data_IF_268477452312
#
_entry.id   IF_268477452312
#
_cell.length_a   1.000
_cell.length_b   1.000
_cell.length_c   1.000
_cell.angle_alpha   90.00
_cell.angle_beta   90.00
_cell.angle_gamma   90.00
#
_symmetry.space_group_name_H-M   'P 1'
#
loop_
_entity.id
_entity.type
_entity.pdbx_description
1 polymer ?
#
# COMPACT_ATOMS: atom_id res chain seq x y z
N UNK A 1 10.99 -13.96 20.32
CA UNK A 1 11.75 -12.65 19.74
C UNK A 1 11.24 -12.24 18.44
N UNK A 2 10.40 -11.40 18.18
CA UNK A 2 10.21 -10.83 16.63
C UNK A 2 10.89 -9.95 16.04
N UNK A 3 11.98 -9.65 15.49
CA UNK A 3 12.38 -8.64 14.92
C UNK A 3 11.84 -8.15 13.73
N UNK A 4 10.71 -7.21 14.20
CA UNK A 4 9.14 -6.99 12.97
C UNK A 4 10.44 -5.58 12.92
N UNK A 5 11.04 -5.46 12.05
CA UNK A 5 11.53 -4.16 10.80
C UNK A 5 12.07 -4.51 9.41
N UNK A 6 11.12 -5.53 8.89
CA UNK A 6 11.00 -5.10 7.76
C UNK A 6 10.55 -3.11 7.22
N UNK A 7 11.43 -2.73 6.55
CA UNK A 7 10.74 -1.58 5.94
C UNK A 7 10.44 -2.15 4.83
N UNK A 8 9.21 -1.08 4.32
CA UNK A 8 8.08 -1.32 3.29
C UNK A 8 9.36 -1.22 2.14
N UNK A 9 10.58 -0.88 2.52
CA UNK A 9 11.56 -0.44 1.13
C UNK A 9 12.32 -1.98 0.92
N UNK A 10 12.76 -2.77 1.93
CA UNK A 10 13.33 -3.86 2.27
C UNK A 10 12.08 -5.61 1.66
N UNK A 11 10.94 -5.24 2.40
CA UNK A 11 10.48 -6.39 1.91
C UNK A 11 9.85 -5.67 0.21
N UNK A 12 9.86 -4.67 -0.33
CA UNK A 12 9.86 -4.18 -1.55
C UNK A 12 10.90 -5.40 -2.57
N UNK A 13 12.22 -4.81 -2.17
CA UNK A 13 13.23 -5.35 -3.02
C UNK A 13 13.27 -6.59 -2.47
N UNK A 14 13.10 -7.20 -1.60
CA UNK A 14 12.86 -9.06 -1.47
C UNK A 14 11.72 -9.73 -2.72
N UNK A 15 10.49 -8.73 -2.75
CA UNK A 15 9.54 -9.11 -3.97
C UNK A 15 10.23 -9.07 -5.11
N UNK A 16 10.73 -7.91 -5.77
CA UNK A 16 12.23 -7.71 -6.43
C UNK A 16 13.09 -8.43 -7.14
N UNK A 17 13.37 -9.14 -6.10
CA UNK A 17 14.64 -10.25 -5.84
C UNK A 17 13.63 -11.71 -6.44
N UNK A 18 12.73 -11.76 -5.76
CA UNK A 18 12.05 -13.11 -6.24
C UNK A 18 11.86 -13.08 -7.93
N UNK A 19 10.84 -11.95 -7.94
CA UNK A 19 10.49 -11.93 -9.21
C UNK A 19 11.57 -11.67 -10.72
N UNK A 20 12.60 -11.74 -10.25
CA UNK A 20 14.36 -11.79 -11.17
C UNK A 20 14.33 -13.65 -10.96
N UNK A 21 14.12 -13.91 -9.62
CA UNK A 21 14.46 -15.48 -10.11
C UNK A 21 13.13 -16.26 -10.96
N UNK A 22 12.29 -15.78 -10.51
CA UNK A 22 11.06 -16.37 -11.25
C UNK A 22 11.26 -16.28 -12.58
N UNK A 23 11.46 -15.24 -13.60
CA UNK A 23 12.19 -15.13 -14.53
C UNK A 23 13.31 -15.75 -15.02
N UNK A 24 14.26 -15.69 -14.37
CA UNK A 24 15.02 -16.95 -14.33
C UNK A 24 14.99 -18.15 -14.78
N UNK A 25 14.10 -18.63 -13.77
CA UNK A 25 13.28 -19.94 -14.04
C UNK A 25 12.59 -19.96 -15.30
N UNK A 26 11.80 -18.77 -15.20
CA UNK A 26 10.80 -19.09 -16.49
C UNK A 26 11.70 -19.21 -18.13
N UNK A 27 12.93 -18.86 -18.24
CA UNK A 27 13.28 -18.43 -19.03
C UNK A 27 14.12 -19.81 -19.25
N UNK A 28 14.54 -20.07 -18.28
CA UNK A 28 15.18 -21.79 -18.27
C UNK A 28 14.66 -22.30 -18.87
N UNK A 29 13.50 -22.85 -18.73
CA UNK A 29 12.10 -23.85 -19.00
C UNK A 29 11.73 -23.86 -19.85
N UNK A 30 11.49 -22.17 -20.78
CA UNK A 30 11.59 -22.28 -22.27
C UNK A 30 12.43 -22.01 -22.90
N UNK A 31 13.87 -22.04 -22.98
CA UNK A 31 15.05 -22.28 -23.89
C UNK A 31 14.93 -23.39 -24.97
N UNK A 32 13.84 -24.72 -24.41
CA UNK A 32 13.66 -25.56 -25.96
C UNK A 32 12.57 -24.87 -26.89
N UNK A 33 11.85 -23.81 -26.87
CA UNK A 33 10.82 -23.32 -27.80
C UNK A 33 11.92 -22.16 -28.52
N UNK A 34 11.12 -22.04 -29.83
CA UNK A 34 12.30 -21.45 -30.55
C UNK A 34 12.10 -20.03 -30.28
N UNK A 35 13.02 -18.97 -29.77
CA UNK A 35 13.33 -17.94 -29.68
C UNK A 35 12.31 -17.03 -30.74
N UNK A 36 12.08 -16.80 -31.60
CA UNK A 36 11.21 -15.87 -32.14
C UNK A 36 9.78 -15.78 -31.60
N UNK A 37 9.10 -16.74 -31.67
CA UNK A 37 7.79 -16.90 -31.32
C UNK A 37 7.36 -16.36 -29.67
N UNK A 38 9.23 -16.29 -28.51
CA UNK A 38 8.73 -15.97 -27.34
C UNK A 38 8.61 -14.62 -27.16
N UNK A 39 9.62 -13.37 -27.37
CA UNK A 39 9.68 -12.05 -27.76
C UNK A 39 8.46 -11.51 -27.79
N UNK A 40 7.19 -11.62 -28.21
CA UNK A 40 6.09 -11.66 -28.51
C UNK A 40 5.28 -11.03 -27.88
N UNK A 41 4.77 -12.39 -26.96
CA UNK A 41 3.90 -13.28 -25.87
C UNK A 41 3.96 -12.74 -24.56
N UNK A 42 4.88 -12.83 -23.70
CA UNK A 42 5.60 -13.31 -23.08
C UNK A 42 6.12 -11.93 -21.74
N UNK A 43 5.43 -10.91 -21.60
CA UNK A 43 5.42 -10.38 -20.17
C UNK A 43 7.08 -10.80 -19.34
N UNK A 44 7.11 -10.43 -18.90
CA UNK A 44 8.07 -11.03 -17.39
C UNK A 44 7.07 -11.04 -16.35
N UNK A 45 7.27 -12.23 -15.50
CA UNK A 45 6.45 -12.36 -14.19
C UNK A 45 6.71 -11.09 -13.21
N UNK A 46 6.12 -10.36 -13.29
CA UNK A 46 6.01 -9.07 -12.62
C UNK A 46 4.73 -8.94 -11.71
N UNK A 47 4.38 -8.78 -10.53
CA UNK A 47 3.44 -8.62 -9.71
C UNK A 47 2.85 -7.73 -10.21
N UNK A 48 2.25 -7.39 -11.12
CA UNK A 48 0.70 -6.23 -11.52
C UNK A 48 0.00 -5.73 -10.62
N UNK A 49 -0.26 -6.23 -9.44
CA UNK A 49 -0.88 -5.90 -8.17
C UNK A 49 0.03 -5.99 -7.15
N UNK A 50 0.18 -4.75 -5.74
CA UNK A 50 0.86 -5.01 -4.89
C UNK A 50 0.12 -4.42 -3.81
N UNK A 51 0.62 -5.57 -2.37
CA UNK A 51 -0.64 -5.07 -1.05
C UNK A 51 0.58 -4.64 -0.20
N UNK A 52 0.45 -3.88 0.85
CA UNK A 52 1.32 -3.35 2.10
C UNK A 52 0.19 -3.79 2.86
N UNK A 53 0.30 -4.73 4.01
CA UNK A 53 -0.60 -5.34 5.01
C UNK A 53 0.10 -4.72 6.33
N UNK A 54 -0.48 -4.03 7.39
CA UNK A 54 0.28 -4.40 8.62
C UNK A 54 0.41 -5.36 9.49
N UNK A 55 1.48 -5.62 10.01
CA UNK A 55 1.49 -7.57 10.36
C UNK A 55 1.11 -6.94 12.13
N UNK A 56 0.67 -5.80 12.51
CA UNK A 56 0.30 -5.90 13.63
C UNK A 56 -0.95 -5.69 13.89
N UNK A 57 -1.83 -6.34 13.29
CA UNK A 57 -3.48 -6.15 13.22
C UNK A 57 -4.13 -6.86 13.06
N UNK A 58 -5.13 -7.17 13.50
CA UNK A 58 -5.93 -8.18 13.13
C UNK A 58 -7.24 -8.10 12.35
N UNK A 59 -6.69 -8.53 10.85
CA UNK A 59 -7.91 -8.12 9.97
C UNK A 59 -9.17 -8.64 10.37
N UNK A 60 -10.44 -7.90 9.87
CA UNK A 60 -11.61 -8.65 10.64
C UNK A 60 -12.85 -8.50 8.93
N UNK A 61 -12.39 -8.12 8.27
CA UNK A 61 -12.70 -8.55 6.88
C UNK A 61 -11.82 -9.11 5.85
N UNK A 62 -12.44 -10.25 4.87
CA UNK A 62 -11.65 -10.26 3.74
C UNK A 62 -11.17 -9.56 3.12
N UNK A 63 -10.20 -9.18 2.30
CA UNK A 63 -9.50 -8.15 1.39
C UNK A 63 -9.58 -8.80 0.28
N UNK A 64 -10.37 -8.33 -1.01
CA UNK A 64 -10.68 -8.84 -2.17
C UNK A 64 -9.19 -7.76 -3.04
N UNK A 65 -8.15 -8.13 -3.44
CA UNK A 65 -7.08 -7.15 -3.75
C UNK A 65 -6.90 -7.63 -5.37
N UNK A 66 -8.09 -7.86 -5.83
CA UNK A 66 -8.20 -8.20 -7.30
C UNK A 66 -8.95 -7.06 -7.91
N UNK A 67 -9.54 -6.44 -7.15
CA UNK A 67 -10.55 -5.27 -7.96
C UNK A 67 -8.72 -3.83 -7.14
N UNK A 68 -9.93 -2.62 -8.02
CA UNK A 68 -9.42 -1.14 -7.26
C UNK A 68 -8.03 -1.09 -7.97
N UNK A 69 -7.64 0.28 -8.56
CA UNK A 69 -6.59 0.35 -8.80
C UNK A 69 -5.53 1.17 -7.79
N UNK A 70 -5.84 1.95 -6.41
CA UNK A 70 -4.84 2.32 -5.86
C UNK A 70 -6.20 2.31 -4.50
N UNK A 71 -6.12 1.34 -3.70
CA UNK A 71 -6.82 1.34 -2.61
C UNK A 71 -6.49 1.36 -1.14
N UNK A 72 -7.30 2.34 -0.44
CA UNK A 72 -6.45 2.56 0.92
C UNK A 72 -7.98 2.37 1.62
N UNK A 73 -7.79 1.79 3.29
CA UNK A 73 -9.15 1.79 4.18
C UNK A 73 -9.45 3.29 4.51
N UNK A 74 -10.84 3.32 4.24
CA UNK A 74 -12.06 4.39 4.44
C UNK A 74 -11.68 4.29 6.17
N UNK A 75 -10.42 4.94 6.79
CA UNK A 75 -10.36 5.12 8.45
C UNK A 75 -11.09 6.59 8.81
N UNK A 76 -12.01 6.96 9.46
CA UNK A 76 -12.86 7.78 9.74
C UNK A 76 -12.49 8.25 11.21
N UNK A 77 -11.47 8.30 11.25
CA UNK A 77 -11.37 9.32 12.57
C UNK A 77 -11.57 10.99 13.27
N UNK A 78 -12.69 10.80 11.86
CA UNK A 78 -12.78 12.69 11.45
C UNK A 78 -12.01 13.07 10.34
N UNK A 79 -10.93 12.53 10.26
CA UNK A 79 -9.43 13.07 9.77
C UNK A 79 -8.96 12.93 8.38
N UNK A 80 -9.26 13.88 7.44
CA UNK A 80 -9.22 14.24 6.01
C UNK A 80 -8.28 13.27 5.05
N UNK A 81 -7.41 12.62 5.69
CA UNK A 81 -5.93 12.19 5.46
C UNK A 81 -5.58 10.62 5.36
N UNK A 82 -4.45 10.21 4.64
CA UNK A 82 -4.50 8.89 4.29
C UNK A 82 -4.07 8.20 5.74
N UNK A 83 -4.74 7.13 5.98
CA UNK A 83 -4.11 5.47 6.75
C UNK A 83 -2.66 5.37 6.20
N UNK A 84 -1.70 5.13 6.97
CA UNK A 84 -0.27 4.59 6.41
C UNK A 84 -0.42 3.00 6.79
N UNK A 85 -1.63 2.61 7.30
CA UNK A 85 -1.80 1.27 7.62
C UNK A 85 -1.91 0.62 6.61
N UNK A 86 -2.39 0.00 5.06
CA UNK A 86 -2.86 -0.81 4.12
C UNK A 86 -3.02 -0.08 3.28
N UNK A 87 -2.77 -0.95 1.71
CA UNK A 87 -2.61 0.24 0.78
C UNK A 87 -2.68 -1.52 0.13
N UNK A 88 -3.26 -1.06 -1.75
CA UNK A 88 -3.39 -2.30 -2.34
C UNK A 88 -3.91 -1.70 -3.59
N UNK A 89 -3.03 -2.18 -4.81
CA UNK A 89 -3.54 -1.95 -6.42
C UNK A 89 -2.22 -2.22 -6.92
N UNK A 90 -2.85 -1.56 -8.28
CA UNK A 90 -1.41 -1.49 -9.44
C UNK A 90 -0.04 -1.07 -8.45
N UNK A 91 0.87 -2.04 -9.51
CA UNK A 91 2.60 -1.66 -8.79
C UNK A 91 2.86 -0.35 -9.14
N UNK A 92 2.59 0.32 -10.03
CA UNK A 92 3.25 1.74 -10.40
C UNK A 92 2.59 2.74 -9.72
N UNK A 93 1.29 2.69 -8.50
CA UNK A 93 1.20 3.36 -7.67
C UNK A 93 1.51 3.08 -6.36
N UNK A 94 1.43 1.65 -6.27
CA UNK A 94 2.36 0.82 -4.68
C UNK A 94 4.02 1.61 -5.10
N UNK A 95 4.74 1.46 -5.57
CA UNK A 95 5.95 2.05 -6.01
C UNK A 95 6.16 3.73 -5.44
N UNK A 96 4.98 4.27 -5.25
CA UNK A 96 5.22 5.82 -4.77
C UNK A 96 5.36 5.30 -3.09
N UNK A 97 4.31 4.38 -2.53
CA UNK A 97 4.37 4.55 -1.53
C UNK A 97 5.79 3.34 -0.44
N UNK A 98 6.35 2.90 -1.37
CA UNK A 98 7.43 2.22 -1.00
C UNK A 98 8.83 2.95 -0.47
N UNK A 99 9.51 2.40 -0.07
CA UNK A 99 10.47 3.21 1.83
C UNK A 99 11.48 4.47 0.42
N UNK A 100 12.18 3.89 -0.34
CA UNK A 100 13.11 4.57 -1.26
C UNK A 100 12.40 5.60 -1.76
N UNK A 101 11.37 5.43 -2.73
CA UNK A 101 10.42 5.92 -3.20
C UNK A 101 9.64 7.29 -2.62
N UNK A 102 9.43 6.66 -0.93
CA UNK A 102 8.75 8.39 -0.35
C UNK A 102 9.71 8.66 0.53
N UNK A 103 10.73 7.95 0.72
CA UNK A 103 11.23 8.87 1.78
C UNK A 103 12.44 10.14 0.93
N UNK A 104 12.58 10.04 -0.45
CA UNK A 104 12.67 10.87 -1.37
C UNK A 104 12.14 12.24 -1.86
N UNK A 105 10.71 12.32 -1.40
CA UNK A 105 10.01 13.23 -1.27
C UNK A 105 10.10 13.88 0.37
N UNK A 106 10.75 13.74 1.52
CA UNK A 106 10.63 14.06 2.42
C UNK A 106 11.32 15.97 2.32
N UNK A 107 12.45 15.62 1.62
CA UNK A 107 13.27 16.94 1.17
C UNK A 107 11.97 18.67 0.95
N UNK A 108 11.58 17.95 0.10
CA UNK A 108 10.14 18.74 -0.26
C UNK A 108 9.30 18.93 0.06
N UNK A 109 8.43 17.90 0.46
CA UNK A 109 7.18 18.12 1.19
C UNK A 109 7.94 18.77 2.63
N UNK A 110 8.80 18.92 3.09
CA UNK A 110 8.66 19.64 4.66
C UNK A 110 9.19 21.67 3.92
N UNK A 111 9.61 21.78 2.92
CA UNK A 111 9.70 23.10 2.40
C UNK A 111 8.23 23.79 2.24
N UNK A 112 7.23 22.97 2.10
CA UNK A 112 5.84 23.30 1.66
C UNK A 112 5.45 23.91 2.59
N UNK A 113 4.54 24.65 2.86
CA UNK A 113 3.51 25.30 3.50
C UNK A 113 2.71 24.14 4.30
N UNK A 114 2.57 23.02 3.50
CA UNK A 114 1.37 21.81 3.97
C UNK A 114 2.47 21.33 5.55
N UNK A 115 3.60 21.13 4.53
CA UNK A 115 4.70 20.16 5.17
C UNK A 115 5.28 20.87 6.72
N UNK A 116 5.01 22.05 6.43
CA UNK A 116 5.85 22.89 7.94
C UNK A 116 4.52 23.00 8.58
N UNK A 117 3.12 23.04 8.27
CA UNK A 117 2.26 23.50 9.55
C UNK A 117 1.92 21.41 9.62
N UNK A 118 1.92 20.58 9.24
CA UNK A 118 1.65 19.02 9.49
C UNK A 118 2.78 18.80 10.21
N UNK A 119 3.81 18.79 10.15
CA UNK A 119 5.19 18.59 10.11
C UNK A 119 5.14 17.08 9.61
N UNK A 120 5.67 15.89 9.93
CA UNK A 120 6.41 14.49 9.49
C UNK A 120 5.32 13.21 10.18
N UNK A 121 3.94 13.98 10.11
CA UNK A 121 2.78 12.96 10.62
C UNK A 121 2.35 12.26 9.42
N UNK A 122 2.67 11.12 9.43
CA UNK A 122 2.64 9.99 8.49
C UNK A 122 1.44 9.62 7.69
N UNK A 123 0.07 10.31 8.24
CA UNK A 123 -1.16 10.15 7.73
C UNK A 123 -1.20 11.30 6.52
N UNK A 124 -0.84 12.74 7.31
CA UNK A 124 -0.37 13.68 6.08
C UNK A 124 0.61 13.64 5.24
N UNK A 125 1.86 13.72 5.70
CA UNK A 125 2.66 12.82 4.93
C UNK A 125 2.31 12.06 3.42
N UNK A 126 1.64 11.21 4.00
CA UNK A 126 1.59 10.10 2.46
C UNK A 126 0.32 10.79 2.29
N UNK A 127 -0.88 10.98 2.18
CA UNK A 127 -1.53 12.38 1.89
C UNK A 127 -1.42 13.10 1.18
N UNK A 128 0.36 13.35 1.40
CA UNK A 128 0.86 14.83 0.12
C UNK A 128 1.27 13.81 -0.80
N UNK A 129 2.07 12.40 -0.82
CA UNK A 129 2.85 11.83 -1.49
C UNK A 129 1.75 11.17 -2.98
N UNK A 130 0.31 10.35 -2.37
CA UNK A 130 -0.10 10.07 -3.14
C UNK A 130 -1.25 11.63 -3.87
N UNK A 131 -0.93 12.64 -4.20
CA UNK A 131 -1.61 13.25 -4.90
C UNK A 131 -1.46 13.27 -5.85
N UNK A 132 -2.70 13.19 -6.83
CA UNK A 132 -2.61 13.14 -8.34
C UNK A 132 -3.17 11.15 -8.63
N UNK A 133 -3.18 10.68 -7.71
CA UNK A 133 -2.97 9.22 -7.70
C UNK A 133 -4.96 8.93 -7.30
N UNK A 134 -5.41 8.19 -8.29
CA UNK A 134 -6.92 7.78 -8.13
C UNK A 134 -7.14 6.78 -7.21
N UNK A 135 -6.78 7.05 -5.85
CA UNK A 135 -7.90 6.42 -4.50
C UNK A 135 -8.68 6.47 -4.45
N UNK A 136 -9.19 4.90 -4.20
CA UNK A 136 -10.18 4.33 -4.00
C UNK A 136 -10.47 4.16 -2.34
N UNK A 137 -11.20 4.80 -1.43
CA UNK A 137 -11.38 4.70 -0.41
C UNK A 137 -12.22 3.30 0.01
N UNK A 138 -11.95 2.26 0.43
CA UNK A 138 -13.05 1.19 0.97
C UNK A 138 -13.13 1.12 2.25
N UNK A 139 -14.27 1.92 2.40
CA UNK A 139 -15.20 1.30 3.97
C UNK A 139 -15.37 -0.07 4.35
N UNK A 140 -15.23 -1.12 3.97
CA UNK A 140 -15.93 -2.31 3.86
C UNK A 140 -14.14 -2.80 4.57
N UNK A 141 -13.04 -2.08 4.49
CA UNK A 141 -11.85 -2.87 5.38
C UNK A 141 -12.00 -2.40 7.09
N UNK A 142 -11.63 -3.25 7.47
CA UNK A 142 -11.60 -3.31 9.14
C UNK A 142 -10.57 -3.72 9.81
N UNK A 143 -9.95 -3.61 10.62
CA UNK A 143 -8.72 -3.81 11.19
C UNK A 143 -8.74 -3.53 12.51
N UNK A 144 -8.25 -4.42 13.48
CA UNK A 144 -7.77 -3.74 14.67
C UNK A 144 -6.75 -4.05 15.14
N UNK A 145 -6.15 -2.71 15.67
CA UNK A 145 -4.58 -2.53 16.42
C UNK A 145 -4.32 -4.05 17.17
N UNK A 146 -3.15 -4.48 17.12
CA UNK A 146 -2.56 -5.33 18.67
C UNK A 146 -1.55 -4.57 18.82
N UNK A 147 -1.97 -4.13 20.22
CA UNK A 147 -0.32 -3.54 20.85
C UNK A 147 0.48 -5.01 21.08
N UNK A 148 2.00 -4.46 21.37
CA UNK A 148 3.08 -5.30 21.84
C UNK A 148 3.09 -5.99 23.18
N UNK A 149 1.67 -5.57 23.61
CA UNK A 149 1.48 -6.54 25.17
C UNK A 149 0.39 -7.53 24.63
N UNK A 150 0.58 -7.73 23.60
CA UNK A 150 -1.59 -8.66 22.92
C UNK A 150 -2.46 -7.46 23.15
N UNK A 151 -3.01 -6.73 23.73
CA UNK A 151 -3.97 -6.23 23.52
C UNK A 151 -4.69 -5.58 22.21
N UNK A 152 -5.51 -6.08 22.02
CA UNK A 152 -6.57 -5.42 20.89
C UNK A 152 -7.50 -4.22 21.12
N UNK A 153 -7.50 -3.42 20.45
CA UNK A 153 -8.18 -2.26 20.38
C UNK A 153 -9.40 -2.69 19.57
N UNK A 154 -10.50 -3.18 20.26
CA UNK A 154 -11.81 -3.13 19.51
C UNK A 154 -12.62 -2.09 19.12
N UNK A 155 -12.22 -1.07 19.55
CA UNK A 155 -12.59 -0.21 18.55
C UNK A 155 -12.36 0.60 17.66
N UNK A 156 -11.50 0.03 16.78
CA UNK A 156 -11.22 0.61 15.48
C UNK A 156 -11.71 0.20 14.66
N UNK A 157 -12.58 -0.94 14.62
CA UNK A 157 -13.53 -1.40 13.90
C UNK A 157 -15.16 -0.63 13.82
N UNK A 158 -15.18 0.01 14.69
CA UNK A 158 -16.79 -0.31 15.12
C UNK A 158 -16.87 1.17 13.80
N UNK A 159 -17.57 0.36 12.87
CA UNK A 159 -17.89 1.11 11.44
C UNK A 159 -19.14 2.14 12.67
N UNK A 160 -18.34 3.40 12.55
CA UNK A 160 -19.15 4.81 12.63
C UNK A 160 -20.58 4.68 11.01
N UNK A 161 -21.63 4.34 11.71
CA UNK A 161 -22.62 4.54 10.57
C UNK A 161 -22.87 5.89 10.85
N UNK A 162 -21.71 6.62 9.78
CA UNK A 162 -21.87 7.55 8.72
C UNK A 162 -22.29 7.66 7.13
N UNK A 163 -23.18 7.22 7.28
CA UNK A 163 -23.60 7.26 5.59
C UNK A 163 -24.46 8.24 5.81
N UNK A 164 -23.87 8.94 4.60
CA UNK A 164 -24.77 10.81 3.97
C UNK A 164 -24.38 11.62 4.00
N UNK A 165 -23.85 12.62 5.26
CA UNK A 165 -24.10 13.97 5.28
C UNK A 165 -22.46 14.71 4.97
N UNK A 166 -21.28 14.12 4.29
CA UNK A 166 -19.86 14.60 4.10
C UNK A 166 -19.88 14.75 2.81
N UNK A 167 -20.63 14.27 1.72
CA UNK A 167 -20.65 14.99 0.25
C UNK A 167 -21.41 15.94 -0.52
N UNK A 168 -22.53 16.25 -0.12
CA UNK A 168 -23.48 17.08 -0.50
C UNK A 168 -22.96 18.61 -0.64
N UNK A 169 -21.38 18.46 -0.51
CA UNK A 169 -21.33 20.36 -0.60
C UNK A 169 -20.03 20.62 -0.99
N UNK A 170 -19.78 20.03 -2.29
CA UNK A 170 -18.60 20.21 -3.22
C UNK A 170 -19.17 20.56 -4.62
#
# INVERSE_FOLDING_TARGET
>A
MIRQWHSIGQAWDLMEAREKEDKIRWWEEKRGIRKAQMISRFSSPVYERVGFFRSDVLYRTSINISDGNAVVPLWNNNDQYLTDRMFYGLRHYASRWQGNTRFNFVPTYVKTHFGQKHKLHSERFLYFLMRGIPLTFDGNICFVRVRSGGRVKKQDCKMQIMTEKLFENW
#
